data_IF_526887353237
#
_entry.id   IF_526887353237
#
_cell.length_a   1.000
_cell.length_b   1.000
_cell.length_c   1.000
_cell.angle_alpha   90.00
_cell.angle_beta   90.00
_cell.angle_gamma   90.00
#
_symmetry.space_group_name_H-M   'P 1'
#
loop_
_entity.id
_entity.type
_entity.pdbx_description
1 polymer ?
#
# COMPACT_ATOMS: atom_id res chain seq x y z
N UNK A 1 -23.57 -52.04 -57.18
CA UNK A 1 -23.20 -50.94 -56.96
C UNK A 1 -24.43 -50.30 -55.73
N UNK A 2 -23.89 -50.43 -54.88
CA UNK A 2 -25.16 -50.40 -54.05
C UNK A 2 -25.05 -49.20 -53.11
N UNK A 3 -26.66 -48.99 -52.68
CA UNK A 3 -27.18 -47.69 -52.43
C UNK A 3 -27.19 -48.12 -51.53
N UNK A 4 -25.91 -47.82 -49.97
CA UNK A 4 -26.29 -48.26 -49.12
C UNK A 4 -27.30 -47.35 -48.10
N UNK A 5 -28.05 -47.96 -47.21
CA UNK A 5 -29.44 -47.24 -46.57
C UNK A 5 -28.60 -47.39 -45.41
N UNK A 6 -28.23 -46.36 -44.28
CA UNK A 6 -28.59 -46.16 -43.04
C UNK A 6 -29.65 -46.68 -42.02
N UNK A 7 -29.33 -47.67 -41.54
CA UNK A 7 -30.26 -48.33 -40.15
C UNK A 7 -29.76 -47.12 -38.76
N UNK A 8 -30.70 -47.32 -38.40
CA UNK A 8 -30.62 -46.54 -36.60
C UNK A 8 -29.97 -47.00 -35.69
N UNK A 9 -28.61 -46.64 -35.28
CA UNK A 9 -28.21 -47.78 -34.03
C UNK A 9 -28.83 -47.46 -32.91
N UNK A 10 -28.71 -48.79 -31.99
CA UNK A 10 -29.03 -49.41 -30.98
C UNK A 10 -28.29 -48.39 -29.56
N UNK A 11 -29.57 -48.36 -29.11
CA UNK A 11 -29.43 -47.49 -27.73
C UNK A 11 -28.63 -48.50 -26.60
N UNK A 12 -27.44 -48.36 -26.34
CA UNK A 12 -26.22 -48.87 -25.60
C UNK A 12 -26.12 -47.90 -24.02
N UNK A 13 -26.89 -48.82 -23.39
CA UNK A 13 -26.94 -48.67 -21.68
C UNK A 13 -25.38 -48.31 -21.17
N UNK A 14 -24.76 -47.08 -20.92
CA UNK A 14 -23.38 -47.14 -19.85
C UNK A 14 -23.80 -46.82 -18.68
N UNK A 15 -23.47 -47.84 -18.06
CA UNK A 15 -22.97 -47.29 -16.37
C UNK A 15 -23.11 -45.82 -15.91
N UNK A 16 -23.56 -45.79 -14.58
CA UNK A 16 -23.19 -44.13 -14.47
C UNK A 16 -21.83 -44.36 -13.46
N UNK A 17 -20.87 -44.08 -13.97
CA UNK A 17 -19.87 -44.04 -12.81
C UNK A 17 -19.96 -42.71 -12.14
N UNK A 18 -20.17 -43.16 -11.20
CA UNK A 18 -20.37 -41.97 -9.56
C UNK A 18 -19.17 -41.50 -9.65
N UNK A 19 -18.55 -40.18 -10.24
CA UNK A 19 -17.46 -39.24 -10.06
C UNK A 19 -17.41 -39.03 -8.58
N UNK A 20 -16.75 -39.23 -7.44
CA UNK A 20 -16.57 -39.37 -6.38
C UNK A 20 -15.75 -37.55 -5.81
N UNK A 21 -16.79 -37.21 -5.56
CA UNK A 21 -16.36 -36.35 -5.22
C UNK A 21 -15.34 -36.21 -4.06
N UNK A 22 -14.01 -35.67 -4.35
CA UNK A 22 -12.77 -35.62 -3.70
C UNK A 22 -12.88 -34.39 -2.57
N UNK A 23 -13.19 -35.03 -1.35
CA UNK A 23 -13.40 -34.16 -0.08
C UNK A 23 -11.88 -33.18 -0.04
N UNK A 24 -12.06 -32.22 0.19
CA UNK A 24 -10.86 -31.27 0.22
C UNK A 24 -10.60 -31.56 1.18
N UNK A 25 -8.82 -31.01 1.98
CA UNK A 25 -8.51 -31.79 3.44
C UNK A 25 -9.30 -30.65 4.21
N UNK A 26 -9.08 -31.32 5.25
CA UNK A 26 -9.65 -30.50 6.90
C UNK A 26 -8.69 -29.02 6.80
N UNK A 27 -9.27 -28.28 6.78
CA UNK A 27 -8.52 -26.92 6.62
C UNK A 27 -8.30 -26.66 8.26
N UNK A 28 -7.28 -26.27 8.48
CA UNK A 28 -6.48 -26.19 9.87
C UNK A 28 -7.50 -25.58 10.57
N UNK A 29 -8.20 -25.76 11.45
CA UNK A 29 -8.88 -24.76 12.91
C UNK A 29 -8.01 -23.54 13.29
N UNK A 30 -7.65 -22.70 12.43
CA UNK A 30 -7.39 -20.80 12.85
C UNK A 30 -8.61 -20.43 13.63
N UNK A 31 -8.31 -19.75 14.51
CA UNK A 31 -9.13 -18.94 15.41
C UNK A 31 -9.23 -17.67 14.92
N UNK A 32 -9.51 -17.30 13.47
CA UNK A 32 -9.91 -16.42 12.94
C UNK A 32 -10.60 -15.26 14.08
N UNK A 33 -9.68 -14.00 14.43
CA UNK A 33 -10.37 -12.88 14.96
C UNK A 33 -11.83 -12.33 13.98
N UNK A 34 -13.00 -11.98 14.44
CA UNK A 34 -13.80 -11.05 13.48
C UNK A 34 -13.24 -9.82 13.26
N UNK A 35 -12.92 -9.58 11.99
CA UNK A 35 -12.58 -8.68 11.07
C UNK A 35 -14.02 -7.74 10.70
N UNK A 36 -13.71 -6.29 11.80
CA UNK A 36 -15.16 -5.69 11.91
C UNK A 36 -14.83 -4.81 11.32
N UNK A 37 -14.41 -3.85 10.80
CA UNK A 37 -13.77 -3.43 9.98
C UNK A 37 -12.95 -3.40 8.85
N UNK A 38 -12.35 -2.66 7.49
CA UNK A 38 -11.27 -2.74 6.80
C UNK A 38 -10.52 -2.51 7.68
N UNK A 39 -8.97 -3.15 7.98
CA UNK A 39 -7.69 -3.16 8.80
C UNK A 39 -8.00 -1.57 8.42
N UNK A 40 -7.42 -0.72 9.71
CA UNK A 40 -6.98 0.63 9.91
C UNK A 40 -5.41 0.94 8.66
N UNK A 41 -5.98 1.78 7.51
CA UNK A 41 -4.86 1.71 6.38
C UNK A 41 -3.50 1.84 6.97
N UNK A 42 -3.68 3.09 8.12
CA UNK A 42 -2.33 2.85 8.93
C UNK A 42 -2.30 3.75 10.24
N UNK A 43 -1.49 3.58 11.74
CA UNK A 43 -1.28 4.57 12.14
C UNK A 43 -1.01 6.12 11.63
N UNK A 44 -1.34 6.94 12.01
CA UNK A 44 -0.85 8.73 12.08
C UNK A 44 0.37 8.82 11.18
N UNK A 45 1.17 8.40 9.56
CA UNK A 45 2.08 8.29 9.00
C UNK A 45 2.95 9.36 9.41
N UNK A 46 4.23 8.97 9.98
CA UNK A 46 5.07 10.12 10.27
C UNK A 46 6.31 10.94 9.40
N UNK A 47 6.26 11.67 8.73
CA UNK A 47 6.87 12.44 7.45
C UNK A 47 8.15 12.92 8.02
N UNK A 48 7.94 12.82 9.54
CA UNK A 48 9.24 13.31 10.15
C UNK A 48 9.84 14.95 9.95
N UNK A 49 8.02 15.29 9.98
CA UNK A 49 8.19 16.80 10.24
C UNK A 49 8.44 17.57 8.34
N UNK A 50 8.66 16.94 7.55
CA UNK A 50 9.23 17.02 6.22
C UNK A 50 8.43 18.43 5.50
N UNK A 51 9.62 18.64 4.66
CA UNK A 51 9.12 20.15 4.34
C UNK A 51 10.05 20.22 2.82
N UNK A 52 8.97 20.85 1.92
CA UNK A 52 9.49 21.60 0.74
C UNK A 52 10.83 22.21 0.49
N UNK A 53 12.35 21.50 0.25
CA UNK A 53 13.45 22.62 0.03
C UNK A 53 13.45 22.40 -1.23
N UNK A 54 13.43 24.37 -1.88
CA UNK A 54 13.38 24.75 -3.22
C UNK A 54 14.65 24.85 -3.75
N UNK A 55 15.78 24.13 -3.01
CA UNK A 55 17.41 23.84 -3.84
C UNK A 55 17.22 22.92 -4.73
N UNK A 56 16.57 21.64 -4.35
CA UNK A 56 16.46 20.32 -4.90
C UNK A 56 15.51 20.26 -5.78
N UNK A 57 15.47 19.33 -6.94
CA UNK A 57 14.55 19.05 -7.78
C UNK A 57 12.94 18.73 -7.19
N UNK A 58 11.86 19.14 -8.06
CA UNK A 58 10.77 18.43 -7.65
C UNK A 58 10.74 17.33 -7.65
N UNK A 59 11.04 16.48 -8.42
CA UNK A 59 11.13 14.99 -8.28
C UNK A 59 11.76 14.64 -7.26
N UNK A 60 13.34 15.27 -6.57
CA UNK A 60 13.23 14.91 -5.69
C UNK A 60 12.84 15.32 -4.28
N UNK A 61 11.90 16.17 -3.74
CA UNK A 61 11.14 16.52 -2.92
C UNK A 61 10.08 15.48 -3.13
N UNK A 62 9.50 14.91 -3.79
CA UNK A 62 8.31 13.39 -3.40
C UNK A 62 9.06 12.67 -3.30
N UNK A 63 10.00 11.83 -4.33
CA UNK A 63 10.77 11.02 -3.91
C UNK A 63 11.62 10.48 -2.72
N UNK A 64 11.80 11.43 -1.76
CA UNK A 64 12.65 11.73 -0.50
C UNK A 64 11.23 11.62 0.56
N UNK A 65 10.39 11.97 0.18
CA UNK A 65 9.08 11.98 1.08
C UNK A 65 8.30 10.49 1.27
N UNK A 66 8.60 9.92 -0.32
CA UNK A 66 8.06 8.36 -0.35
C UNK A 66 8.89 7.86 0.59
N UNK A 67 10.05 8.40 0.17
CA UNK A 67 11.04 7.43 0.98
C UNK A 67 10.79 7.17 2.80
N UNK A 68 11.04 8.71 3.04
CA UNK A 68 10.53 8.70 4.52
C UNK A 68 8.97 7.99 4.99
N UNK A 69 8.14 8.25 4.49
CA UNK A 69 6.60 7.72 4.44
C UNK A 69 7.06 6.04 4.61
N UNK A 70 7.68 5.44 3.68
CA UNK A 70 7.86 4.15 3.67
C UNK A 70 8.89 3.47 4.56
N UNK A 71 9.18 4.54 5.46
CA UNK A 71 9.56 3.83 7.41
C UNK A 71 8.60 3.71 7.93
N UNK A 72 7.25 3.98 7.61
CA UNK A 72 6.31 3.63 8.53
C UNK A 72 5.78 2.57 8.08
N UNK A 73 6.58 1.59 7.56
CA UNK A 73 5.57 0.46 6.90
C UNK A 73 6.12 -0.92 7.84
N UNK A 74 5.33 -1.59 7.60
CA UNK A 74 4.91 -2.82 8.94
C UNK A 74 5.26 -3.82 7.96
N UNK A 75 5.70 -3.82 6.57
CA UNK A 75 5.37 -5.05 5.75
C UNK A 75 7.21 -6.06 6.31
N UNK A 76 7.73 -6.66 6.12
CA UNK A 76 8.52 -8.05 6.43
C UNK A 76 9.29 -8.01 5.08
N UNK A 77 8.34 -7.99 4.06
CA UNK A 77 9.08 -8.38 2.94
C UNK A 77 9.86 -6.73 1.98
N UNK A 78 9.32 -6.18 2.12
CA UNK A 78 10.00 -4.91 2.30
C UNK A 78 9.40 -3.66 2.56
N UNK A 79 10.17 -2.47 2.73
CA UNK A 79 9.33 -1.23 3.03
C UNK A 79 9.06 -0.47 2.10
N UNK A 80 7.97 -0.09 1.59
CA UNK A 80 7.56 0.64 0.62
C UNK A 80 6.44 1.58 0.57
N UNK A 81 7.05 2.92 0.17
CA UNK A 81 6.03 4.39 0.34
C UNK A 81 5.58 4.70 -1.38
N UNK A 82 4.52 5.23 -0.97
CA UNK A 82 3.61 6.26 -1.98
C UNK A 82 3.08 7.47 -2.09
N UNK A 83 3.65 8.47 -2.56
CA UNK A 83 3.08 9.80 -2.04
C UNK A 83 2.10 9.97 -3.63
N UNK A 84 0.93 10.35 -3.22
CA UNK A 84 -0.31 11.02 -4.52
C UNK A 84 -0.38 12.71 -4.26
N UNK A 85 0.27 13.28 -5.00
CA UNK A 85 -0.07 14.40 -4.81
C UNK A 85 -1.19 14.92 -6.48
N UNK A 86 -1.29 16.57 -6.38
CA UNK A 86 -1.91 17.23 -7.37
C UNK A 86 -0.97 17.65 -8.13
N UNK A 87 -1.30 17.66 -9.77
CA UNK A 87 -0.41 18.47 -10.06
C UNK A 87 -0.01 19.73 -9.62
N UNK A 88 1.43 20.58 -9.33
CA UNK A 88 1.44 21.80 -8.82
C UNK A 88 0.77 22.73 -9.90
N UNK A 89 -0.22 23.42 -9.00
CA UNK A 89 -0.63 24.54 -9.44
C UNK A 89 -0.27 26.15 -8.51
N UNK A 90 0.65 25.69 -8.04
CA UNK A 90 1.08 26.81 -7.07
C UNK A 90 2.54 25.99 -6.25
N UNK A 91 3.40 26.91 -6.10
CA UNK A 91 5.00 26.57 -5.45
C UNK A 91 4.72 26.07 -4.12
N UNK A 92 3.24 26.04 -3.64
CA UNK A 92 3.11 25.44 -2.03
C UNK A 92 2.89 23.60 -1.87
N UNK A 93 4.16 22.88 -1.83
CA UNK A 93 4.10 21.92 -1.61
C UNK A 93 3.41 21.10 -1.11
N UNK A 94 3.68 20.82 0.06
CA UNK A 94 2.71 20.19 1.35
C UNK A 94 1.07 20.42 0.51
N UNK A 95 0.51 21.89 -0.15
CA UNK A 95 -0.90 22.00 -0.34
C UNK A 95 -0.98 21.30 -1.42
N UNK A 96 0.14 20.36 -1.91
CA UNK A 96 -0.25 18.96 -3.08
C UNK A 96 -0.65 17.49 -2.85
N UNK A 97 -0.20 17.42 -1.21
CA UNK A 97 -0.21 16.37 -1.10
C UNK A 97 -1.65 15.93 -1.03
N UNK A 98 -2.04 14.68 -1.80
CA UNK A 98 -3.23 13.99 -1.44
C UNK A 98 -3.36 12.85 -0.40
N UNK A 99 -2.57 12.41 -0.70
CA UNK A 99 -2.43 11.12 0.35
C UNK A 99 -1.05 10.53 -0.11
N UNK A 100 -0.91 10.09 1.56
CA UNK A 100 0.40 9.25 1.96
C UNK A 100 0.09 8.11 2.20
N UNK A 101 0.37 6.79 1.34
CA UNK A 101 0.93 5.51 2.46
C UNK A 101 2.03 4.45 1.91
N UNK A 102 1.83 3.73 3.21
CA UNK A 102 2.94 2.29 2.73
C UNK A 102 2.50 0.86 2.62
N UNK A 103 3.04 0.17 2.22
CA UNK A 103 2.47 -0.99 2.33
C UNK A 103 2.46 -1.90 3.84
N UNK A 104 1.30 -2.42 3.84
CA UNK A 104 0.92 -3.20 4.76
C UNK A 104 0.36 -4.53 4.78
N UNK A 105 0.42 -5.15 5.56
CA UNK A 105 -0.53 -7.17 6.05
C UNK A 105 -1.92 -6.76 5.90
N UNK A 106 -2.69 -7.23 4.94
CA UNK A 106 -4.02 -7.03 4.97
C UNK A 106 -4.28 -8.19 6.04
N UNK A 107 -3.75 -9.19 6.33
CA UNK A 107 -4.17 -9.97 7.94
C UNK A 107 -2.79 -11.03 8.12
N UNK A 108 -3.02 -10.94 9.42
CA UNK A 108 -3.23 -10.35 10.80
C UNK A 108 -2.65 -9.61 10.74
N UNK A 109 -3.23 -8.40 12.06
CA UNK A 109 -2.65 -7.33 12.22
C UNK A 109 -1.27 -7.11 13.12
N UNK A 110 -1.02 -6.52 12.94
CA UNK A 110 0.41 -6.47 14.06
C UNK A 110 -0.50 -5.94 15.31
N UNK A 111 0.37 -6.61 16.79
CA UNK A 111 1.77 -7.23 16.90
C UNK A 111 1.78 -9.44 16.70
N UNK A 112 0.98 -9.93 15.71
CA UNK A 112 0.73 -11.51 15.72
C UNK A 112 2.15 -11.44 15.31
N UNK A 113 3.37 -11.73 15.53
CA UNK A 113 4.55 -12.23 15.17
C UNK A 113 5.35 -13.27 15.05
N UNK A 114 4.26 -14.26 14.66
CA UNK A 114 4.45 -15.46 13.94
C UNK A 114 3.58 -16.15 13.45
N UNK A 115 2.57 -15.38 12.61
CA UNK A 115 1.82 -15.78 11.25
C UNK A 115 3.07 -15.59 10.12
N UNK A 116 2.75 -16.32 9.01
CA UNK A 116 3.55 -16.54 8.38
C UNK A 116 3.09 -15.99 7.23
N UNK A 117 3.95 -15.18 6.05
CA UNK A 117 3.58 -14.15 5.40
C UNK A 117 1.77 -13.72 5.19
N UNK A 118 1.40 -12.90 5.54
CA UNK A 118 0.28 -12.23 4.80
C UNK A 118 -0.25 -11.65 3.61
N UNK A 119 -0.98 -11.76 2.86
CA UNK A 119 -1.13 -10.97 2.05
C UNK A 119 -0.93 -9.56 2.17
N UNK A 120 -0.59 -8.43 1.16
CA UNK A 120 0.24 -7.24 1.68
C UNK A 120 -0.72 -6.28 0.68
N UNK A 121 -1.32 -5.58 1.03
CA UNK A 121 -1.49 -4.49 0.20
C UNK A 121 -0.29 -3.81 0.28
N UNK A 122 -0.01 -3.27 -1.48
CA UNK A 122 1.11 -2.26 -1.74
C UNK A 122 0.66 -1.10 -1.52
N UNK A 123 1.97 -0.12 -1.61
CA UNK A 123 1.66 1.05 -1.03
C UNK A 123 0.97 1.73 -2.08
N UNK A 124 0.94 1.50 -3.37
CA UNK A 124 0.31 2.25 -4.22
C UNK A 124 -1.30 1.82 -4.26
N UNK A 125 -1.56 0.41 -4.28
CA UNK A 125 -3.17 0.10 -3.96
C UNK A 125 -3.47 0.90 -2.70
N UNK A 126 -2.86 1.02 -1.90
CA UNK A 126 -3.41 1.38 -0.57
C UNK A 126 -3.53 2.94 -0.57
N UNK A 127 -2.46 3.44 -1.06
CA UNK A 127 -3.19 5.12 -1.53
C UNK A 127 -4.01 5.37 -2.64
N UNK A 128 -4.17 4.68 -3.46
CA UNK A 128 -5.79 4.97 -4.35
C UNK A 128 -6.50 4.17 -3.48
N UNK A 129 -7.01 3.30 -3.27
CA UNK A 129 -8.23 2.87 -2.26
C UNK A 129 -8.28 3.88 -0.95
N UNK A 130 -7.01 4.22 -0.48
CA UNK A 130 -7.18 5.21 1.03
C UNK A 130 -8.12 6.61 0.05
N UNK A 131 -7.73 6.90 -1.07
CA UNK A 131 -8.03 8.12 -2.09
C UNK A 131 -9.61 7.95 -1.99
N UNK A 132 -10.31 6.72 -2.52
CA UNK A 132 -11.55 6.49 -2.55
C UNK A 132 -11.93 6.14 -1.48
N UNK A 133 -11.66 5.61 -0.21
CA UNK A 133 -12.22 5.66 0.87
C UNK A 133 -12.86 7.23 1.81
N UNK A 134 -12.11 7.97 1.14
CA UNK A 134 -11.94 9.02 2.12
C UNK A 134 -12.46 10.20 1.29
N UNK A 135 -12.96 9.97 -0.20
CA UNK A 135 -13.68 10.91 -1.05
C UNK A 135 -13.02 11.54 -1.71
N UNK A 136 -11.47 11.38 -1.74
CA UNK A 136 -10.34 12.29 -2.50
C UNK A 136 -10.11 11.72 -4.08
N UNK A 137 -10.58 12.37 -4.52
CA UNK A 137 -10.16 12.49 -6.18
C UNK A 137 -9.13 12.09 -6.40
N UNK A 138 -8.57 11.20 -7.08
CA UNK A 138 -6.91 11.00 -7.35
C UNK A 138 -6.81 10.99 -9.11
N UNK A 139 -8.03 11.13 -10.00
CA UNK A 139 -7.87 11.92 -11.26
C UNK A 139 -7.23 12.75 -11.83
N UNK A 140 -6.15 12.69 -12.43
CA UNK A 140 -5.20 13.71 -12.95
C UNK A 140 -4.15 13.80 -12.25
N UNK A 141 -4.00 13.17 -10.60
CA UNK A 141 -2.88 13.23 -9.91
C UNK A 141 -1.44 13.04 -10.21
N UNK A 142 -0.45 12.86 -9.51
CA UNK A 142 1.00 12.29 -9.82
C UNK A 142 1.23 11.28 -9.17
N UNK A 143 1.60 10.01 -8.79
CA UNK A 143 2.14 8.92 -7.80
C UNK A 143 3.91 9.14 -7.79
N UNK A 144 4.31 9.25 -6.40
CA UNK A 144 5.96 9.10 -6.09
C UNK A 144 6.02 8.06 -5.37
N UNK A 145 6.14 7.27 -5.89
CA UNK A 145 6.94 5.62 -5.36
C UNK A 145 8.46 5.10 -5.12
N UNK A 146 8.50 4.62 -4.52
CA UNK A 146 9.74 4.22 -3.94
C UNK A 146 10.89 3.01 -4.68
N UNK A 147 9.64 2.43 -5.48
CA UNK A 147 10.11 1.40 -6.08
C UNK A 147 9.16 1.45 -7.52
N UNK A 148 9.51 0.57 -8.45
CA UNK A 148 8.49 0.61 -9.69
C UNK A 148 7.40 0.21 -9.52
N UNK A 149 5.83 0.25 -9.87
CA UNK A 149 4.75 -0.36 -9.47
C UNK A 149 5.42 -1.91 -10.03
N UNK A 150 4.46 -2.97 -9.82
CA UNK A 150 4.07 -3.75 -10.35
C UNK A 150 3.12 -3.81 -11.13
N UNK A 151 2.78 -4.97 -11.83
CA UNK A 151 1.59 -4.58 -13.05
C UNK A 151 0.48 -4.86 -12.70
N UNK A 152 -0.16 -5.42 -11.34
CA UNK A 152 -1.27 -4.74 -10.88
C UNK A 152 -1.66 -3.11 -10.74
N UNK A 153 -0.31 -2.88 -9.74
CA UNK A 153 -0.24 -1.38 -9.05
C UNK A 153 -0.34 -0.90 -10.41
N UNK A 154 0.42 -0.72 -11.38
CA UNK A 154 0.53 -0.12 -12.39
C UNK A 154 -0.69 0.30 -13.41
N UNK A 155 -1.81 -0.96 -13.62
CA UNK A 155 -2.89 -1.12 -14.33
C UNK A 155 -3.89 -0.25 -13.23
N UNK A 156 -3.73 -0.31 -12.16
CA UNK A 156 -4.57 0.42 -11.02
C UNK A 156 -4.65 1.87 -11.10
N UNK A 157 -2.76 2.31 -10.58
CA UNK A 157 -2.97 3.75 -10.92
C UNK A 157 -3.25 4.58 -12.21
N UNK A 158 -3.18 3.41 -13.16
CA UNK A 158 -3.51 3.84 -14.34
C UNK A 158 -5.06 4.46 -14.40
N UNK A 159 -6.17 2.89 -14.42
CA UNK A 159 -7.45 3.56 -14.30
C UNK A 159 -7.84 4.14 -13.04
N UNK A 160 -7.01 4.76 -12.28
CA UNK A 160 -7.22 5.82 -11.14
C UNK A 160 -7.43 7.35 -11.70
N UNK A 161 -6.45 7.31 -13.06
CA UNK A 161 -6.62 8.18 -13.50
C UNK A 161 -5.65 9.51 -13.34
N UNK A 162 -4.32 8.31 -12.92
CA UNK A 162 -3.09 9.00 -12.65
C UNK A 162 -1.83 9.47 -13.93
N UNK A 163 -1.62 10.79 -13.81
CA UNK A 163 -1.25 11.17 -14.75
C UNK A 163 0.69 10.83 -15.17
N UNK A 164 1.06 10.87 -14.10
CA UNK A 164 2.99 11.11 -13.92
C UNK A 164 3.22 10.02 -12.68
N UNK A 165 4.10 8.98 -13.12
CA UNK A 165 3.93 8.09 -11.91
C UNK A 165 5.97 8.14 -12.03
N UNK A 166 6.37 8.42 -10.84
CA UNK A 166 7.92 8.88 -10.66
C UNK A 166 8.27 7.74 -9.64
N UNK A 167 9.41 7.15 -10.31
CA UNK A 167 9.98 5.69 -9.07
C UNK A 167 11.41 5.79 -9.38
N UNK A 168 12.09 5.25 -8.32
CA UNK A 168 13.46 4.91 -8.11
C UNK A 168 13.46 3.45 -9.11
N UNK A 169 14.94 3.34 -9.79
CA UNK A 169 15.36 1.93 -10.27
C UNK A 169 14.81 1.72 -11.45
N UNK A 170 14.76 0.71 -11.91
CA UNK A 170 14.74 0.12 -13.92
C UNK A 170 13.19 -0.84 -13.53
N UNK A 171 12.52 0.03 -14.11
CA UNK A 171 11.15 -1.22 -14.82
C UNK A 171 11.60 -2.15 -15.38
N UNK A 172 10.92 -3.37 -14.77
CA UNK A 172 11.36 -4.61 -15.11
C UNK A 172 10.11 -5.79 -16.29
N UNK A 173 9.31 -4.72 -16.04
CA UNK A 173 7.64 -5.11 -16.32
C UNK A 173 7.31 -4.90 -17.91
N UNK A 174 7.90 -5.52 -18.85
CA UNK A 174 7.36 -5.80 -20.17
C UNK A 174 6.05 -4.92 -20.68
N UNK A 175 6.09 -4.33 -21.65
CA UNK A 175 4.32 -3.49 -22.07
C UNK A 175 4.21 -2.17 -21.43
N UNK A 176 4.98 -2.29 -20.15
CA UNK A 176 4.48 -1.23 -19.20
C UNK A 176 4.35 0.19 -19.69
N UNK A 177 5.41 0.70 -20.66
CA UNK A 177 5.87 1.34 -21.15
C UNK A 177 4.63 1.91 -22.50
N UNK A 178 4.56 1.15 -22.96
CA UNK A 178 3.71 0.98 -23.83
C UNK A 178 2.40 1.41 -23.72
N UNK A 179 1.80 0.66 -22.20
CA UNK A 179 0.67 0.70 -21.84
C UNK A 179 0.09 2.23 -21.27
N UNK A 180 1.43 2.97 -20.87
CA UNK A 180 1.75 4.21 -20.30
C UNK A 180 1.80 5.33 -21.55
N UNK A 181 1.94 5.23 -22.26
CA UNK A 181 2.18 5.85 -23.77
C UNK A 181 1.16 5.86 -24.32
N UNK A 182 0.62 5.07 -24.52
CA UNK A 182 -0.91 4.72 -24.94
C UNK A 182 -2.35 5.19 -23.99
N UNK A 183 -2.89 5.61 -22.67
CA UNK A 183 -3.13 5.89 -22.23
C UNK A 183 -2.36 7.38 -21.59
N UNK A 184 -1.81 7.65 -22.12
CA UNK A 184 -1.09 9.33 -21.97
C UNK A 184 -0.82 9.81 -20.06
N UNK A 185 -0.32 8.56 -19.99
CA UNK A 185 0.97 8.59 -18.47
C UNK A 185 2.40 9.03 -18.49
N UNK A 186 2.65 9.68 -18.06
CA UNK A 186 4.30 10.16 -18.21
C UNK A 186 4.83 9.14 -16.84
N UNK A 187 5.58 8.12 -17.36
CA UNK A 187 6.31 7.33 -16.55
C UNK A 187 7.90 8.20 -16.25
N UNK A 188 8.74 8.06 -15.41
CA UNK A 188 9.36 8.43 -15.19
C UNK A 188 10.82 8.11 -14.49
N UNK A 189 11.80 7.21 -14.76
CA UNK A 189 12.60 6.41 -14.35
C UNK A 189 13.53 7.17 -13.52
N UNK A 190 13.93 7.09 -12.44
CA UNK A 190 15.01 7.80 -11.54
C UNK A 190 16.14 6.51 -11.58
N UNK A 191 17.13 6.93 -12.38
CA UNK A 191 18.28 5.87 -12.93
C UNK A 191 19.75 6.04 -12.10
N UNK A 192 19.53 7.49 -11.46
CA UNK A 192 20.99 8.26 -11.42
C UNK A 192 21.19 7.47 -9.90
N UNK A 193 21.99 6.70 -10.04
CA UNK A 193 22.46 6.37 -8.38
C UNK A 193 23.36 6.74 -7.20
N UNK A 194 24.04 8.32 -7.86
CA UNK A 194 24.30 8.85 -7.15
C UNK A 194 23.03 9.89 -6.59
N UNK A 195 21.98 10.56 -7.26
CA UNK A 195 20.50 11.16 -6.56
C UNK A 195 19.87 10.05 -5.62
N UNK A 196 19.79 8.82 -6.17
CA UNK A 196 19.56 7.46 -5.09
C UNK A 196 20.12 7.87 -3.76
N UNK A 197 22.06 7.90 -4.15
CA UNK A 197 22.45 8.08 -2.97
C UNK A 197 22.22 9.11 -2.21
N UNK A 198 22.32 10.45 -2.82
CA UNK A 198 22.04 12.08 -1.78
C UNK A 198 20.84 11.70 -1.15
N UNK A 199 19.61 10.89 -2.12
CA UNK A 199 18.11 11.27 -1.57
C UNK A 199 18.40 10.01 -0.15
N UNK A 200 18.95 9.18 -0.18
CA UNK A 200 19.21 8.48 1.21
C UNK A 200 19.74 9.16 2.47
N UNK A 201 21.10 9.94 1.91
CA UNK A 201 21.44 10.80 2.83
C UNK A 201 20.74 11.90 3.29
N UNK A 202 19.74 12.66 2.75
CA UNK A 202 18.84 13.36 2.97
C UNK A 202 17.72 13.07 4.16
N UNK A 203 17.05 11.78 3.53
CA UNK A 203 16.49 11.04 3.95
C UNK A 203 16.93 10.38 5.78
N UNK A 204 18.11 10.29 5.83
CA UNK A 204 18.77 9.95 6.92
C UNK A 204 19.12 11.29 7.67
N UNK A 205 19.36 12.10 7.66
CA UNK A 205 19.50 13.41 7.84
C UNK A 205 18.31 13.76 8.27
N UNK A 206 17.58 13.89 7.61
CA UNK A 206 16.29 14.61 8.04
C UNK A 206 15.72 13.54 9.34
N UNK A 207 15.64 12.37 9.09
CA UNK A 207 15.25 11.74 10.58
C UNK A 207 15.88 12.29 12.05
N UNK A 208 17.52 12.70 11.63
CA UNK A 208 18.43 12.47 12.25
C UNK A 208 18.22 13.93 13.38
N UNK A 209 18.08 15.15 12.29
CA UNK A 209 17.35 16.63 13.11
C UNK A 209 15.93 16.40 13.94
N UNK A 210 15.15 15.45 12.64
CA UNK A 210 13.88 14.65 13.70
C UNK A 210 13.62 14.55 15.19
N UNK A 211 14.72 13.90 14.96
CA UNK A 211 15.10 13.01 16.65
C UNK A 211 15.56 14.00 17.40
N UNK A 212 16.88 14.71 17.17
CA UNK A 212 17.79 16.07 18.07
C UNK A 212 16.08 16.81 18.41
N UNK A 213 15.66 17.16 17.40
CA UNK A 213 14.86 18.23 17.76
C UNK A 213 13.76 17.53 19.12
N UNK A 214 13.81 16.57 19.21
CA UNK A 214 12.58 16.01 19.84
C UNK A 214 13.52 15.88 21.54
N UNK A 215 14.40 15.08 21.57
CA UNK A 215 15.43 15.15 22.20
C UNK A 215 16.07 16.25 23.39
N UNK A 216 15.76 17.54 22.43
CA UNK A 216 15.83 18.84 23.37
C UNK A 216 14.07 18.90 23.85
N UNK A 217 14.13 18.66 25.73
CA UNK A 217 13.58 18.99 26.31
C UNK A 217 12.69 19.70 26.09
N UNK A 218 11.45 20.22 25.31
CA UNK A 218 10.56 20.62 25.52
C UNK A 218 10.27 20.80 27.18
N UNK A 219 10.02 21.92 27.58
CA UNK A 219 9.19 22.14 28.99
C UNK A 219 7.85 22.67 28.67
N UNK A 220 7.38 21.18 28.89
CA UNK A 220 6.04 20.60 28.60
C UNK A 220 5.52 19.28 29.26
N UNK A 221 5.30 18.91 30.50
CA UNK A 221 4.71 18.26 31.18
C UNK A 221 4.97 16.62 31.26
N UNK A 222 5.63 16.16 31.04
CA UNK A 222 5.68 14.37 32.08
C UNK A 222 4.31 14.18 31.44
N UNK A 223 4.51 12.89 30.06
CA UNK A 223 3.27 12.40 29.69
C UNK A 223 3.63 11.61 28.10
N UNK A 224 4.99 11.52 27.89
CA UNK A 224 4.64 10.19 26.79
C UNK A 224 6.04 9.70 26.75
N UNK A 225 6.36 9.12 27.70
CA UNK A 225 7.77 8.14 27.56
C UNK A 225 7.08 6.84 26.44
N UNK A 226 7.75 7.22 25.50
CA UNK A 226 7.90 5.95 24.05
C UNK A 226 8.69 4.30 24.93
N UNK A 227 7.75 3.23 25.06
CA UNK A 227 7.96 2.42 25.97
C UNK A 227 9.49 1.46 24.89
N UNK A 228 10.60 2.08 25.25
CA UNK A 228 11.34 0.93 25.41
C UNK A 228 11.09 -0.48 25.74
N UNK A 229 10.87 -1.30 24.85
CA UNK A 229 10.62 -2.77 24.61
C UNK A 229 9.71 -3.06 25.80
N UNK A 230 8.88 -3.30 25.91
CA UNK A 230 7.63 -3.88 27.44
C UNK A 230 7.46 -4.98 26.62
N UNK A 231 7.63 -6.15 27.20
CA UNK A 231 7.02 -7.43 27.32
C UNK A 231 5.71 -7.21 27.61
N UNK A 232 4.84 -7.04 26.48
CA UNK A 232 3.38 -7.24 27.22
C UNK A 232 2.61 -8.31 28.08
N UNK A 233 2.81 -8.47 29.18
CA UNK A 233 1.91 -9.61 30.22
C UNK A 233 0.68 -8.85 29.75
N UNK A 234 -0.24 -9.66 29.50
CA UNK A 234 -1.43 -9.33 29.17
C UNK A 234 -2.74 -9.73 30.14
N UNK A 235 -2.75 -9.02 31.27
CA UNK A 235 -3.87 -9.12 32.15
C UNK A 235 -4.76 -8.52 30.97
N UNK A 236 -6.68 -9.76 31.67
CA UNK A 236 -7.77 -9.77 31.14
C UNK A 236 -8.51 -9.02 31.99
N UNK A 237 -8.93 -8.23 31.83
CA UNK A 237 -10.28 -7.48 32.41
C UNK A 237 -9.96 -6.06 32.76
N UNK A 238 -10.85 -5.72 31.43
CA UNK A 238 -11.99 -4.52 32.33
C UNK A 238 -12.46 -3.48 30.43
N UNK A 239 -13.69 -4.21 29.82
CA UNK A 239 -14.77 -3.35 29.44
C UNK A 239 -15.47 -2.39 29.34
N UNK A 240 -14.51 -1.03 28.78
CA UNK A 240 -15.36 0.16 28.62
C UNK A 240 -16.57 0.23 28.03
N UNK A 241 -18.20 0.42 28.44
CA UNK A 241 -18.72 0.85 27.75
C UNK A 241 -19.38 1.90 26.29
N UNK A 242 -19.41 1.50 25.62
CA UNK A 242 -19.54 3.02 24.81
C UNK A 242 -21.52 2.68 24.50
N UNK A 243 -21.34 4.76 24.83
CA UNK A 243 -22.44 5.00 24.66
C UNK A 243 -22.99 5.32 23.09
N UNK A 244 -24.16 4.85 22.66
CA UNK A 244 -24.67 5.78 21.40
C UNK A 244 -25.80 6.60 21.30
N UNK A 245 -25.89 7.26 21.15
CA UNK A 245 -27.05 8.17 20.85
C UNK A 245 -27.26 8.65 20.06
N UNK A 246 -28.93 7.75 19.40
CA UNK A 246 -29.94 7.39 18.45
C UNK A 246 -29.97 9.14 18.81
N UNK A 247 -29.80 10.09 17.59
CA UNK A 247 -30.76 11.04 16.92
C UNK A 247 -31.42 11.30 16.06
N UNK A 248 -32.91 10.74 15.74
CA UNK A 248 -33.29 10.91 14.56
C UNK A 248 -34.29 12.03 15.08
N UNK A 249 -33.91 13.40 14.02
CA UNK A 249 -35.32 14.06 13.72
C UNK A 249 -34.46 14.21 12.20
#
# INVERSE_FOLDING_TARGET
>A
MDTDTLQPATAGTNPSSSVGIMTAPAKRKVKIPPITAPPSTHSEINTYDWRYEPDISFDDNYIDLACLVARNSLSQKGHMGAVLIRPPSTVNAASNILMLATNVPVYPPPPLKNMKASAEIHAEANAVSSCTRQGIKASGAWAYITFPPCKECFMLLVYAGIKRIVFRRKVVTEGMWDVAKAWGVELVERRDMQQDANGAERCREWVRMWEEKRGEPDDIDAAASIPSKRKLDVDNSQTIPINVTNGAA
#
